data_IF_590043862903
#
_entry.id   IF_590043862903
#
_cell.length_a   1.000
_cell.length_b   1.000
_cell.length_c   1.000
_cell.angle_alpha   90.00
_cell.angle_beta   90.00
_cell.angle_gamma   90.00
#
_symmetry.space_group_name_H-M   'P 1'
#
loop_
_entity.id
_entity.type
_entity.pdbx_description
1 polymer ?
#
# COMPACT_ATOMS: atom_id res chain seq x y z
N UNK A 1 -17.29 27.06 3.81
CA UNK A 1 -16.79 25.85 4.51
C UNK A 1 -16.16 24.94 2.68
N UNK A 2 -15.25 24.53 2.89
CA UNK A 2 -14.86 23.41 1.61
C UNK A 2 -15.56 22.31 2.39
N UNK A 3 -15.85 21.71 1.61
CA UNK A 3 -16.94 20.48 1.82
C UNK A 3 -16.04 19.32 1.07
N UNK A 4 -15.05 19.06 1.98
CA UNK A 4 -13.93 17.73 1.12
C UNK A 4 -15.00 16.57 1.36
N UNK A 5 -15.92 16.01 0.96
CA UNK A 5 -16.85 14.57 0.98
C UNK A 5 -16.48 13.74 0.19
N UNK A 6 -14.88 13.48 0.66
CA UNK A 6 -14.40 12.33 0.03
C UNK A 6 -15.39 11.09 0.35
N UNK A 7 -15.04 10.37 -0.95
CA UNK A 7 -16.63 9.44 -1.30
C UNK A 7 -15.56 7.89 -0.32
N UNK A 8 -16.56 7.94 1.01
CA UNK A 8 -15.96 6.93 2.02
C UNK A 8 -15.82 5.68 1.55
N UNK A 9 -14.45 5.13 2.03
CA UNK A 9 -13.73 3.60 1.63
C UNK A 9 -13.00 3.80 0.21
N UNK A 10 -12.76 4.99 -0.24
CA UNK A 10 -11.34 5.27 -1.54
C UNK A 10 -9.99 5.23 -0.77
N UNK A 11 -9.06 3.92 -0.85
CA UNK A 11 -8.23 4.17 -0.48
C UNK A 11 -7.08 4.88 -1.13
N UNK A 12 -5.50 5.15 -0.60
CA UNK A 12 -4.93 6.24 -1.87
C UNK A 12 -4.19 5.69 -3.00
N UNK A 13 -4.06 5.98 -4.20
CA UNK A 13 -3.84 5.51 -5.10
C UNK A 13 -2.10 5.63 -5.47
N UNK A 14 -1.30 4.81 -5.68
CA UNK A 14 0.31 5.25 -6.00
C UNK A 14 0.63 6.18 -6.28
N UNK A 15 -0.27 6.94 -7.65
CA UNK A 15 0.01 8.57 -7.70
C UNK A 15 -0.29 9.78 -6.52
N UNK A 16 -1.53 8.91 -5.88
CA UNK A 16 -1.98 9.96 -4.40
C UNK A 16 -0.07 10.20 -3.69
N UNK A 17 0.35 8.61 -3.39
CA UNK A 17 1.29 8.51 -2.51
C UNK A 17 2.48 9.02 -3.27
N UNK A 18 2.81 9.35 -4.69
CA UNK A 18 3.82 10.30 -4.84
C UNK A 18 4.19 11.34 -4.74
N UNK A 19 2.40 12.03 -4.83
CA UNK A 19 2.52 13.21 -4.71
C UNK A 19 2.51 13.75 -3.28
N UNK A 20 2.46 13.05 -2.06
CA UNK A 20 2.54 13.05 -0.75
C UNK A 20 4.39 13.03 -0.77
N UNK A 21 4.95 12.17 -0.96
CA UNK A 21 6.47 12.49 -1.16
C UNK A 21 7.31 13.35 -1.96
N UNK A 22 6.21 14.22 -3.15
CA UNK A 22 6.53 15.39 -3.23
C UNK A 22 6.76 16.58 -2.31
N UNK A 23 5.48 16.28 -1.85
CA UNK A 23 5.40 17.48 -0.88
C UNK A 23 5.69 17.31 0.13
N UNK A 24 5.91 16.62 0.65
CA UNK A 24 6.87 16.23 1.88
C UNK A 24 8.76 16.54 1.42
N UNK A 25 9.13 16.68 0.56
CA UNK A 25 10.36 17.12 0.33
C UNK A 25 10.05 18.72 0.35
N UNK A 26 9.17 19.18 0.27
CA UNK A 26 8.28 20.38 -0.44
C UNK A 26 8.64 20.64 1.01
N UNK A 27 8.74 19.95 2.25
CA UNK A 27 8.23 20.54 3.42
C UNK A 27 7.00 20.78 3.77
N UNK A 28 5.51 20.24 3.11
CA UNK A 28 4.25 20.64 3.59
C UNK A 28 3.75 20.07 4.92
N UNK A 29 3.35 20.75 5.49
CA UNK A 29 2.63 20.39 6.82
C UNK A 29 1.55 18.85 6.32
N UNK A 30 1.50 17.92 7.31
CA UNK A 30 0.64 16.70 6.89
C UNK A 30 -1.06 17.43 6.75
N UNK A 31 -1.45 18.52 7.05
CA UNK A 31 -2.57 19.15 7.21
C UNK A 31 -2.67 19.73 5.14
N UNK A 32 -1.73 20.17 4.85
CA UNK A 32 -1.89 20.93 3.82
C UNK A 32 -2.02 19.72 2.59
N UNK A 33 -1.10 18.93 3.09
CA UNK A 33 -1.06 17.58 2.07
C UNK A 33 -2.86 16.85 1.96
N UNK A 34 -2.86 16.76 3.20
CA UNK A 34 -4.52 16.21 3.22
C UNK A 34 -5.73 17.35 2.57
N UNK A 35 -5.53 18.67 2.95
CA UNK A 35 -6.16 19.69 2.28
C UNK A 35 -6.12 19.29 0.46
N UNK A 36 -4.97 19.20 0.21
CA UNK A 36 -4.49 19.39 -1.14
C UNK A 36 -5.32 17.89 -2.14
N UNK A 37 -5.15 17.45 -1.24
CA UNK A 37 -5.96 15.32 -1.79
C UNK A 37 -7.66 15.51 -1.32
N UNK A 38 -8.21 16.60 -0.55
CA UNK A 38 -9.12 16.22 0.01
C UNK A 38 -9.01 15.28 1.12
N UNK A 39 -8.22 14.57 1.49
CA UNK A 39 -8.13 13.62 2.64
C UNK A 39 -8.32 14.06 3.88
N UNK A 40 -8.76 13.25 4.83
CA UNK A 40 -8.75 13.57 6.53
C UNK A 40 -6.96 13.75 6.75
N UNK A 41 -6.94 14.63 7.39
CA UNK A 41 -5.68 14.87 7.77
C UNK A 41 -4.83 13.30 8.61
N UNK A 42 -5.95 12.84 8.98
CA UNK A 42 -5.28 11.50 9.87
C UNK A 42 -4.83 10.43 9.12
N UNK A 43 -5.83 10.58 8.07
CA UNK A 43 -5.19 9.54 6.82
C UNK A 43 -3.86 10.13 6.41
N UNK A 44 -3.65 10.84 6.33
CA UNK A 44 -1.84 11.60 5.85
C UNK A 44 -0.92 10.91 6.91
N UNK A 45 -1.81 11.23 8.07
CA UNK A 45 -0.45 10.75 9.50
C UNK A 45 -0.83 9.66 9.43
N UNK A 46 -1.33 8.46 9.05
CA UNK A 46 -1.08 7.24 8.96
C UNK A 46 -0.62 6.48 8.21
N UNK A 47 -0.65 7.07 6.82
CA UNK A 47 0.20 7.02 5.64
C UNK A 47 1.14 7.05 5.61
N UNK A 48 1.85 8.74 6.02
CA UNK A 48 3.08 8.82 6.52
C UNK A 48 4.02 7.80 7.93
N UNK A 49 3.55 7.86 8.59
CA UNK A 49 3.83 6.93 9.78
C UNK A 49 4.00 5.36 9.40
N UNK A 50 3.43 4.77 8.13
CA UNK A 50 3.46 3.46 7.35
C UNK A 50 4.37 3.62 6.32
N UNK A 51 4.62 4.66 5.93
CA UNK A 51 5.36 4.83 4.77
C UNK A 51 6.78 5.62 4.93
N UNK A 52 7.46 5.78 6.34
CA UNK A 52 8.72 6.39 6.59
C UNK A 52 9.48 5.12 6.43
N UNK A 53 10.34 5.56 6.28
CA UNK A 53 11.75 4.61 6.11
C UNK A 53 13.12 5.14 6.68
N UNK A 54 13.64 4.59 7.63
CA UNK A 54 14.71 5.01 8.27
C UNK A 54 16.01 4.60 6.84
N UNK A 55 16.69 5.53 6.37
CA UNK A 55 17.83 5.63 5.69
C UNK A 55 18.84 6.24 6.08
N UNK A 56 20.35 4.72 5.90
CA UNK A 56 21.48 5.30 6.22
C UNK A 56 21.99 6.25 4.98
N UNK A 57 22.54 7.60 5.70
CA UNK A 57 23.01 8.44 5.44
C UNK A 57 24.76 8.53 5.73
N UNK A 58 25.35 7.62 6.32
CA UNK A 58 26.71 7.29 6.47
C UNK A 58 27.17 7.41 7.62
N UNK A 59 28.08 7.28 8.20
CA UNK A 59 28.60 7.53 9.39
C UNK A 59 27.41 6.89 10.41
N UNK A 60 27.10 6.35 11.24
CA UNK A 60 26.12 6.32 11.76
C UNK A 60 24.92 7.43 12.12
N UNK A 61 24.91 8.35 10.54
CA UNK A 61 23.58 9.24 10.78
C UNK A 61 22.31 8.58 9.59
N UNK A 62 21.08 8.67 10.37
CA UNK A 62 19.91 8.10 10.01
C UNK A 62 18.98 9.40 9.68
N UNK A 63 18.22 9.02 8.35
CA UNK A 63 17.35 10.05 8.21
C UNK A 63 15.83 9.53 7.82
N UNK A 64 14.74 9.65 8.57
CA UNK A 64 13.79 9.17 8.00
C UNK A 64 13.20 10.10 6.81
N UNK A 65 12.42 9.07 5.96
CA UNK A 65 11.96 9.71 4.87
C UNK A 65 10.95 8.65 4.59
N UNK A 66 10.14 9.60 3.65
CA UNK A 66 8.59 9.07 3.16
C UNK A 66 9.04 8.17 2.00
N UNK A 67 8.92 7.03 1.72
CA UNK A 67 8.55 6.49 0.52
C UNK A 67 7.79 6.01 -0.30
N UNK A 68 7.15 6.65 -1.28
CA UNK A 68 5.70 5.75 -1.86
C UNK A 68 5.37 4.51 -2.19
N UNK A 69 6.95 3.90 -3.03
CA UNK A 69 6.90 2.71 -3.22
C UNK A 69 6.66 1.72 -2.27
N UNK A 70 7.49 2.00 -0.93
CA UNK A 70 7.73 1.09 0.27
C UNK A 70 6.07 1.27 0.90
N UNK A 71 5.65 2.56 0.93
CA UNK A 71 4.46 2.52 1.44
C UNK A 71 3.06 1.59 0.76
N UNK A 72 3.50 2.08 -0.79
CA UNK A 72 2.44 1.26 -1.08
C UNK A 72 2.55 -0.36 -1.27
N UNK A 73 3.95 -0.66 -1.50
CA UNK A 73 4.11 -2.40 -1.01
C UNK A 73 3.94 -2.80 0.16
N UNK A 74 3.62 -1.95 1.45
CA UNK A 74 3.43 -2.36 2.50
C UNK A 74 1.92 -2.54 2.79
N UNK A 75 0.79 -1.71 1.59
CA UNK A 75 -0.22 -1.87 1.95
C UNK A 75 -0.77 -2.95 1.03
N UNK A 76 -0.12 -3.48 -0.27
CA UNK A 76 -0.31 -4.47 -0.97
C UNK A 76 0.12 -5.81 0.13
N UNK A 77 1.10 -6.38 0.82
CA UNK A 77 1.31 -7.14 1.16
C UNK A 77 0.47 -7.25 2.38
N UNK A 78 -0.38 -6.17 3.33
CA UNK A 78 -1.52 -6.09 3.89
C UNK A 78 -2.48 -6.71 3.61
N UNK A 79 -2.82 -6.29 2.18
CA UNK A 79 -3.93 -6.65 1.50
C UNK A 79 -4.42 -8.30 1.31
N UNK A 80 -2.87 -8.63 0.95
CA UNK A 80 -2.92 -10.14 0.42
C UNK A 80 -3.40 -10.91 2.12
N UNK A 81 -3.18 -10.55 2.99
CA UNK A 81 -3.49 -10.95 4.60
C UNK A 81 -4.86 -10.58 4.56
N UNK A 82 -5.35 -9.41 3.89
CA UNK A 82 -7.08 -9.20 4.27
C UNK A 82 -8.02 -10.14 3.68
N UNK A 83 -7.61 -11.02 2.63
CA UNK A 83 -8.59 -11.96 1.56
C UNK A 83 -9.06 -13.24 2.58
N UNK A 84 -10.03 -13.76 2.48
CA UNK A 84 -10.12 -15.19 2.99
C UNK A 84 -9.65 -16.18 2.19
N UNK A 85 -8.36 -17.35 3.08
CA UNK A 85 -7.75 -17.64 1.82
C UNK A 85 -8.27 -19.09 1.46
N UNK A 86 -8.28 -19.72 0.43
CA UNK A 86 -9.37 -20.87 0.17
C UNK A 86 -8.95 -22.03 0.45
N UNK A 87 -9.56 -22.87 1.67
CA UNK A 87 -8.67 -23.91 2.45
C UNK A 87 -9.32 -24.79 1.17
N UNK A 88 -8.53 -25.40 0.73
CA UNK A 88 -8.38 -26.66 -0.64
C UNK A 88 -7.99 -27.67 0.40
N UNK A 89 -9.03 -28.77 0.51
CA UNK A 89 -8.40 -30.19 1.25
C UNK A 89 -7.58 -30.66 0.54
N UNK A 90 -6.90 -31.95 1.38
CA UNK A 90 -5.82 -32.33 0.93
C UNK A 90 -6.03 -33.00 -0.75
N UNK A 91 -7.01 -34.10 -0.93
CA UNK A 91 -7.31 -34.70 -1.88
C UNK A 91 -7.80 -34.20 -3.02
N UNK A 92 -8.64 -32.56 -2.63
CA UNK A 92 -8.72 -31.69 -4.22
C UNK A 92 -7.49 -31.49 -3.97
N UNK A 93 -6.38 -30.76 -3.49
CA UNK A 93 -5.01 -30.09 -3.96
C UNK A 93 -4.57 -31.35 -4.74
N UNK A 94 -4.35 -33.01 -4.23
CA UNK A 94 -4.12 -33.88 -5.28
C UNK A 94 -4.15 -34.60 -6.17
N UNK A 95 -5.87 -34.14 -6.64
CA UNK A 95 -6.92 -34.38 -7.32
C UNK A 95 -6.56 -33.22 -8.66
N UNK A 96 -6.11 -32.04 -8.64
CA UNK A 96 -6.33 -31.33 -9.15
C UNK A 96 -4.48 -31.18 -10.73
N UNK A 97 -3.45 -31.50 -9.89
CA UNK A 97 -2.63 -31.80 -11.05
C UNK A 97 -2.70 -33.03 -11.58
N UNK A 98 -3.74 -33.87 -11.51
CA UNK A 98 -4.02 -35.20 -11.96
C UNK A 98 -4.96 -35.28 -12.89
N UNK A 99 -5.92 -33.82 -12.76
CA UNK A 99 -7.08 -33.97 -13.59
C UNK A 99 -6.13 -33.29 -14.74
N UNK A 100 -5.43 -32.03 -14.56
CA UNK A 100 -4.54 -30.90 -15.47
C UNK A 100 -4.17 -32.21 -16.51
N UNK A 101 -3.09 -33.56 -16.16
CA UNK A 101 -2.53 -33.91 -16.64
C UNK A 101 -2.87 -34.89 -17.58
N UNK A 102 -4.24 -35.41 -16.77
CA UNK A 102 -5.10 -36.50 -17.77
C UNK A 102 -6.02 -35.82 -19.04
N UNK A 103 -6.40 -34.39 -18.50
CA UNK A 103 -7.08 -33.72 -19.83
C UNK A 103 -6.08 -32.45 -20.35
N UNK A 104 -5.12 -31.87 -20.04
CA UNK A 104 -4.09 -31.24 -20.90
C UNK A 104 -2.99 -30.92 -21.13
N UNK A 105 -2.74 -32.40 -21.62
CA UNK A 105 -1.39 -33.18 -21.83
C UNK A 105 -1.27 -32.64 -23.10
N UNK A 106 -0.29 -31.27 -23.18
CA UNK A 106 -0.03 -30.80 -24.19
C UNK A 106 0.60 -31.97 -25.46
N UNK A 107 0.38 -32.25 -26.66
CA UNK A 107 0.35 -32.83 -27.19
C UNK A 107 2.24 -31.95 -28.26
#
# INVERSE_FOLDING_TARGET
MQDNYTTKGKHLTIDSRRLIERWKKEGKSNREVASLLGKAPQTIHTEIKRGTVRKCLGKGRFKEVYSADYAQQCYENNRKRSVKKSSLTKELKEKIPLYITKNFRLK
#
